data_IF_020447097962
#
_entry.id   IF_020447097962
#
_cell.length_a   1.000
_cell.length_b   1.000
_cell.length_c   1.000
_cell.angle_alpha   90.00
_cell.angle_beta   90.00
_cell.angle_gamma   90.00
#
_symmetry.space_group_name_H-M   'P 1'
#
loop_
_entity.id
_entity.type
_entity.pdbx_description
1 polymer ?
#
# COMPACT_ATOMS: atom_id res chain seq x y z
N UNK A 1 9.26 3.49 -6.48
CA UNK A 1 9.66 1.66 -5.94
C UNK A 1 10.03 1.28 -7.07
N UNK A 2 10.85 1.54 -8.29
CA UNK A 2 11.73 1.21 -9.27
C UNK A 2 13.04 1.71 -9.05
N UNK A 3 13.23 2.54 -8.29
CA UNK A 3 14.62 2.84 -8.30
C UNK A 3 15.15 2.57 -6.45
N UNK A 4 14.19 1.38 -6.11
CA UNK A 4 14.98 1.05 -4.99
C UNK A 4 15.60 -0.30 -5.20
N UNK A 5 16.96 -0.36 -4.94
CA UNK A 5 17.30 -1.64 -4.94
C UNK A 5 16.54 -2.98 -4.50
N UNK A 6 16.92 -4.33 -5.04
CA UNK A 6 16.03 -5.16 -5.04
C UNK A 6 14.40 -5.03 -5.11
N UNK A 7 14.12 -4.35 -5.12
CA UNK A 7 12.55 -4.05 -5.59
C UNK A 7 11.90 -3.77 -7.60
N UNK A 8 11.48 -4.41 -7.60
CA UNK A 8 10.40 -4.27 -9.16
C UNK A 8 9.25 -4.19 -8.87
N UNK A 9 8.28 -3.16 -9.56
CA UNK A 9 6.76 -3.29 -9.80
C UNK A 9 6.64 -4.10 -11.35
N UNK A 10 6.14 -5.31 -11.04
CA UNK A 10 5.74 -6.03 -12.44
C UNK A 10 3.91 -5.74 -12.88
N UNK A 11 3.46 -5.60 -13.92
CA UNK A 11 2.67 -6.12 -14.74
C UNK A 11 2.28 -7.15 -14.71
N UNK A 12 0.82 -7.62 -13.83
CA UNK A 12 0.29 -8.84 -14.06
C UNK A 12 -0.23 -9.07 -15.08
N UNK A 13 -1.74 -7.81 -15.10
CA UNK A 13 -2.94 -8.05 -16.07
C UNK A 13 -2.85 -6.65 -16.46
N UNK A 14 -2.26 -5.89 -17.68
CA UNK A 14 -2.65 -4.92 -18.10
C UNK A 14 -4.00 -5.08 -18.17
N UNK A 15 -4.90 -5.35 -18.99
CA UNK A 15 -5.79 -5.23 -19.00
C UNK A 15 -7.32 -4.81 -17.69
N UNK A 16 -6.76 -5.58 -16.17
CA UNK A 16 -7.02 -5.29 -15.08
C UNK A 16 -6.70 -4.58 -14.68
N UNK A 17 -5.80 -3.93 -14.89
CA UNK A 17 -4.99 -2.63 -14.57
C UNK A 17 -3.68 -3.43 -12.73
N UNK A 18 -3.65 -4.90 -12.87
CA UNK A 18 -3.06 -5.56 -12.69
C UNK A 18 -1.94 -5.53 -12.24
N UNK A 19 -0.77 -5.33 -10.55
CA UNK A 19 0.96 -4.80 -10.69
C UNK A 19 0.80 -5.79 -9.53
N UNK A 20 1.85 -6.35 -9.45
CA UNK A 20 2.59 -7.12 -8.36
C UNK A 20 3.73 -5.97 -8.17
N UNK A 21 4.35 -5.97 -6.79
CA UNK A 21 5.83 -6.17 -5.98
C UNK A 21 6.67 -7.44 -6.63
N UNK A 22 7.69 -7.26 -6.59
CA UNK A 22 8.65 -8.01 -6.00
C UNK A 22 9.83 -7.62 -5.42
N UNK A 23 10.00 -8.33 -4.31
CA UNK A 23 11.63 -7.93 -3.32
C UNK A 23 12.23 -8.91 -3.69
N UNK A 24 13.81 -8.74 -3.68
CA UNK A 24 14.62 -9.78 -4.00
C UNK A 24 14.72 -10.61 -4.99
N UNK A 25 13.96 -10.38 -6.13
CA UNK A 25 13.49 -11.24 -7.09
C UNK A 25 12.23 -12.63 -6.23
N UNK A 26 11.63 -12.58 -5.29
CA UNK A 26 10.77 -13.30 -4.58
C UNK A 26 9.49 -12.52 -5.33
N UNK A 27 8.46 -13.30 -6.04
CA UNK A 27 6.93 -13.16 -6.58
C UNK A 27 6.02 -12.39 -5.18
N UNK A 28 5.38 -11.44 -6.02
CA UNK A 28 4.46 -10.60 -5.27
C UNK A 28 3.78 -11.68 -4.59
N UNK A 29 3.09 -12.92 -4.56
CA UNK A 29 2.36 -13.89 -3.65
C UNK A 29 3.28 -14.03 -1.60
N UNK A 30 4.42 -13.39 -1.95
CA UNK A 30 5.29 -13.58 -0.55
C UNK A 30 5.80 -12.05 -0.45
N UNK A 31 5.19 -11.53 -0.58
CA UNK A 31 4.83 -10.25 -0.02
C UNK A 31 3.62 -9.61 -0.20
N UNK A 32 3.33 -9.03 1.58
CA UNK A 32 2.20 -8.89 2.08
C UNK A 32 2.04 -7.41 2.18
N UNK A 33 0.99 -7.05 1.28
CA UNK A 33 0.39 -5.58 0.85
C UNK A 33 -0.25 -4.68 2.50
N UNK A 34 -0.19 -3.69 2.63
CA UNK A 34 -1.02 -2.88 3.82
C UNK A 34 -1.22 -2.00 3.20
N UNK A 35 -2.40 -1.46 3.60
CA UNK A 35 -3.05 0.30 3.34
C UNK A 35 -3.25 0.85 5.19
N UNK A 36 -2.40 1.65 5.63
CA UNK A 36 -2.43 2.00 6.64
C UNK A 36 -2.57 0.93 8.03
N UNK A 37 -1.75 0.04 7.33
CA UNK A 37 -0.84 -1.00 8.25
C UNK A 37 -1.92 -2.21 8.21
N UNK A 38 -3.26 -1.74 7.79
CA UNK A 38 -4.00 -2.99 7.67
C UNK A 38 -4.00 -3.99 6.39
N UNK A 39 -3.97 -5.02 6.57
CA UNK A 39 -3.91 -6.03 5.40
C UNK A 39 -4.90 -5.98 4.32
N UNK A 40 -4.88 -5.34 2.89
CA UNK A 40 -5.01 -4.83 1.69
C UNK A 40 -6.10 -6.32 1.07
N UNK A 41 -5.15 -7.39 1.03
CA UNK A 41 -6.14 -8.29 0.91
C UNK A 41 -5.53 -9.71 1.85
N UNK A 42 -6.16 -10.50 2.18
CA UNK A 42 -5.89 -11.69 2.97
C UNK A 42 -5.24 -12.24 2.71
N UNK A 43 -3.87 -12.51 2.30
CA UNK A 43 -3.52 -13.26 1.59
C UNK A 43 -2.99 -13.35 0.11
N UNK A 44 -4.27 -12.94 -0.93
CA UNK A 44 -4.18 -13.09 -2.36
C UNK A 44 -3.48 -11.87 -2.91
N UNK A 45 -2.68 -11.65 -2.41
CA UNK A 45 -1.56 -10.24 -2.94
C UNK A 45 -0.65 -10.84 -4.35
N UNK A 46 -0.74 -11.84 -4.70
CA UNK A 46 -0.58 -12.95 -6.04
C UNK A 46 -0.92 -12.03 -7.42
N UNK A 47 -2.46 -11.64 -7.17
CA UNK A 47 -3.19 -10.74 -8.68
C UNK A 47 -3.71 -9.64 -8.62
N UNK A 48 -3.58 -8.75 -7.25
CA UNK A 48 -4.50 -7.92 -6.91
C UNK A 48 -3.06 -6.85 -7.06
N UNK A 49 -3.88 -5.46 -7.20
CA UNK A 49 -2.63 -4.70 -8.00
C UNK A 49 -2.60 -3.40 -6.81
N UNK A 50 -1.20 -3.31 -6.57
CA UNK A 50 -0.65 -2.08 -6.42
C UNK A 50 -1.53 -0.77 -6.07
N UNK A 51 -2.21 -0.76 -8.10
CA UNK A 51 -2.45 -0.09 -8.69
C UNK A 51 -4.08 0.89 -8.50
N UNK A 52 -4.66 -0.01 -7.58
CA UNK A 52 -6.16 0.50 -7.63
C UNK A 52 -6.08 1.65 -6.16
N UNK A 53 -5.14 2.06 -5.69
CA UNK A 53 -4.63 3.37 -4.63
C UNK A 53 -4.37 3.97 -5.99
N UNK A 54 -4.70 5.17 -5.88
CA UNK A 54 -3.98 6.62 -6.71
C UNK A 54 -3.21 6.79 -5.85
N UNK A 55 -2.00 7.36 -6.64
CA UNK A 55 -0.54 8.09 -5.82
C UNK A 55 -1.17 9.08 -5.22
N UNK A 56 -2.07 9.66 -5.77
CA UNK A 56 -2.29 11.17 -5.53
C UNK A 56 -2.62 11.61 -3.73
N UNK A 57 -2.96 9.82 -3.67
CA UNK A 57 -4.11 9.61 -2.20
C UNK A 57 -2.95 9.00 -1.43
N UNK A 58 -1.83 8.98 -1.64
CA UNK A 58 -0.77 8.19 -1.04
C UNK A 58 0.29 9.66 -0.52
N UNK A 59 0.22 8.94 1.59
CA UNK A 59 1.33 9.78 1.74
C UNK A 59 2.61 9.61 1.20
N UNK A 60 3.10 7.89 1.89
CA UNK A 60 4.20 7.57 1.20
C UNK A 60 3.84 6.67 0.68
N UNK A 61 5.17 5.50 0.80
CA UNK A 61 5.01 3.88 0.42
C UNK A 61 6.01 3.38 1.36
N UNK A 62 5.89 2.40 2.41
CA UNK A 62 7.18 1.62 3.00
C UNK A 62 7.15 0.40 2.62
N UNK A 63 8.34 0.27 2.86
CA UNK A 63 9.04 -1.40 2.38
C UNK A 63 9.73 -1.85 3.45
N UNK A 64 9.34 -2.86 4.00
CA UNK A 64 10.37 -3.95 4.45
C UNK A 64 10.96 -4.89 3.84
N UNK A 65 12.25 -5.21 3.32
CA UNK A 65 12.75 -6.43 2.99
C UNK A 65 13.11 -7.39 3.97
N UNK A 66 12.98 -8.20 3.77
CA UNK A 66 13.00 -9.96 3.76
C UNK A 66 12.27 -10.93 4.79
N UNK A 67 12.14 -11.43 5.88
CA UNK A 67 11.07 -12.02 6.30
C UNK A 67 10.53 -11.16 7.47
N UNK A 68 9.46 -11.22 7.23
CA UNK A 68 8.67 -10.84 8.51
C UNK A 68 7.17 -10.86 8.84
N UNK A 69 7.03 -12.65 8.67
CA UNK A 69 6.03 -13.28 8.93
C UNK A 69 5.77 -13.25 10.20
N UNK A 70 6.32 -13.04 11.33
CA UNK A 70 6.20 -12.73 12.77
C UNK A 70 4.94 -12.29 13.16
N UNK A 71 5.25 -10.78 12.05
CA UNK A 71 4.53 -9.49 13.09
C UNK A 71 3.29 -9.43 11.62
N UNK A 72 3.30 -9.82 10.64
CA UNK A 72 2.37 -9.36 9.47
C UNK A 72 1.72 -10.68 8.68
N UNK A 73 2.19 -11.56 9.35
CA UNK A 73 1.23 -13.29 8.72
C UNK A 73 2.23 -13.97 7.46
N UNK A 74 1.84 -15.41 7.09
CA UNK A 74 2.68 -16.29 6.51
C UNK A 74 3.12 -16.05 5.23
N UNK A 75 2.07 -14.46 4.92
CA UNK A 75 2.80 -14.09 2.96
C UNK A 75 3.40 -12.90 3.30
N UNK A 76 4.24 -12.56 4.51
CA UNK A 76 5.56 -11.51 4.61
C UNK A 76 6.29 -12.42 4.26
N UNK A 77 6.90 -13.45 3.72
CA UNK A 77 7.95 -14.04 3.76
C UNK A 77 9.40 -13.79 2.89
N UNK A 78 8.64 -12.33 2.07
CA UNK A 78 9.33 -12.11 0.96
C UNK A 78 9.99 -10.08 1.40
N UNK A 79 8.73 -9.82 2.07
CA UNK A 79 8.54 -8.54 2.95
C UNK A 79 7.12 -8.18 2.99
N UNK A 80 7.16 -6.99 3.50
CA UNK A 80 5.84 -6.00 3.07
C UNK A 80 5.86 -4.51 2.66
N UNK A 81 4.90 -4.61 2.17
CA UNK A 81 4.94 -3.09 1.69
C UNK A 81 3.51 -2.66 2.17
N UNK A 82 4.01 -1.44 2.57
CA UNK A 82 2.70 -0.56 3.44
C UNK A 82 2.45 0.95 2.84
N UNK A 83 1.10 0.97 2.59
CA UNK A 83 0.84 2.19 1.75
C UNK A 83 0.16 3.13 2.76
N UNK A 84 0.48 4.11 2.64
CA UNK A 84 0.36 5.57 3.47
C UNK A 84 -0.54 6.30 3.28
N UNK A 85 -2.03 6.11 3.38
CA UNK A 85 -2.80 7.29 2.87
C UNK A 85 -2.21 8.66 3.34
N UNK A 86 -2.81 9.68 2.79
CA UNK A 86 -3.08 10.85 2.51
C UNK A 86 -3.86 11.21 3.21
N UNK A 87 -3.38 11.89 4.68
CA UNK A 87 -4.48 12.68 5.44
C UNK A 87 -4.79 14.10 5.47
N UNK A 88 -6.11 14.27 5.71
CA UNK A 88 -6.76 16.00 5.19
C UNK A 88 -5.56 16.70 6.40
N UNK A 89 -4.76 18.25 5.96
CA UNK A 89 -3.97 18.83 6.16
C UNK A 89 -5.29 19.49 7.41
N UNK A 90 -4.46 19.59 9.09
CA UNK A 90 -5.54 20.41 9.93
C UNK A 90 -6.24 21.36 10.11
N UNK A 91 -5.80 21.77 8.76
CA UNK A 91 -6.91 23.18 8.23
C UNK A 91 -8.01 23.41 7.86
N UNK A 92 -8.19 21.91 7.49
CA UNK A 92 -9.78 21.38 6.25
C UNK A 92 -10.72 20.68 7.60
N UNK A 93 -10.00 20.15 8.35
CA UNK A 93 -11.00 19.79 9.68
C UNK A 93 -11.71 21.02 10.10
N UNK A 94 -10.90 21.88 10.39
CA UNK A 94 -11.29 23.04 11.32
C UNK A 94 -12.59 23.98 10.56
N UNK A 95 -12.26 24.19 9.20
CA UNK A 95 -13.12 24.85 8.24
C UNK A 95 -14.31 24.03 8.07
N UNK A 96 -14.42 23.18 8.04
CA UNK A 96 -15.62 22.39 7.94
C UNK A 96 -16.23 21.99 9.47
N UNK A 97 -15.70 22.00 10.78
CA UNK A 97 -16.26 22.52 11.79
C UNK A 97 -16.75 23.86 12.06
N UNK A 98 -15.90 24.71 11.46
CA UNK A 98 -16.75 26.03 11.65
C UNK A 98 -17.89 26.06 10.97
N UNK A 99 -17.81 25.77 9.47
CA UNK A 99 -19.57 26.18 9.01
C UNK A 99 -20.16 25.42 9.37
N UNK A 100 -20.39 23.79 10.11
CA UNK A 100 -21.19 23.49 11.14
C UNK A 100 -21.72 24.19 12.25
N UNK A 101 -21.29 25.09 13.05
CA UNK A 101 -21.32 25.63 13.95
C UNK A 101 -22.19 27.36 13.50
N UNK A 102 -21.98 27.46 12.33
CA UNK A 102 -22.59 28.89 12.22
C UNK A 102 -24.02 28.69 11.22
N UNK A 103 -24.36 27.46 11.14
CA UNK A 103 -25.41 27.25 10.32
C UNK A 103 -27.19 27.09 12.10
N UNK A 104 -26.25 27.26 12.95
CA UNK A 104 -27.60 27.54 14.34
C UNK A 104 -27.63 29.09 15.11
#
# INVERSE_FOLDING_TARGET
>A
LNETSGLRVQTTSPSLGGANVRIQGLRGRYTQLLSDGLPLYGGQSGALSILQIPPMDLAQVEVIKGVASALYGATAQGGVVNLISRRPAAGEENEHRSHEQEVR
#
